data_IF_877852588187
#
_entry.id   IF_877852588187
#
_cell.length_a   1.000
_cell.length_b   1.000
_cell.length_c   1.000
_cell.angle_alpha   90.00
_cell.angle_beta   90.00
_cell.angle_gamma   90.00
#
_symmetry.space_group_name_H-M   'P 1'
#
loop_
_entity.id
_entity.type
_entity.pdbx_description
1 polymer ?
#
# COMPACT_ATOMS: atom_id res chain seq x y z
N UNK A 1 -18.27 -3.73 -22.54
CA UNK A 1 -17.18 -4.78 -22.89
C UNK A 1 -15.96 -4.51 -22.24
N UNK A 2 -16.29 -5.56 -20.70
CA UNK A 2 -15.12 -5.88 -20.05
C UNK A 2 -13.38 -6.26 -20.65
N UNK A 3 -12.34 -5.55 -20.32
CA UNK A 3 -11.23 -5.89 -21.05
C UNK A 3 -10.30 -6.84 -20.12
N UNK A 4 -9.77 -7.89 -20.34
CA UNK A 4 -9.17 -8.77 -19.59
C UNK A 4 -7.86 -8.15 -18.75
N UNK A 5 -7.29 -6.76 -18.90
CA UNK A 5 -6.60 -5.76 -18.62
C UNK A 5 -7.12 -4.63 -17.30
N UNK A 6 -8.80 -4.46 -17.33
CA UNK A 6 -9.22 -3.67 -16.70
C UNK A 6 -8.98 -3.87 -14.98
N UNK A 7 -8.30 -2.80 -14.15
CA UNK A 7 -8.34 -2.93 -12.72
C UNK A 7 -8.91 -2.27 -12.36
N UNK A 8 -9.70 -1.48 -13.30
CA UNK A 8 -11.47 -0.45 -12.49
C UNK A 8 -12.33 -1.03 -12.72
N UNK A 9 -13.42 -0.97 -11.97
CA UNK A 9 -15.43 -1.06 -12.35
C UNK A 9 -15.57 -0.54 -13.82
N UNK A 10 -16.22 -1.31 -14.60
CA UNK A 10 -17.17 -1.48 -15.45
C UNK A 10 -17.48 -0.11 -15.49
N UNK A 11 -17.74 0.71 -16.78
CA UNK A 11 -18.64 1.98 -16.75
C UNK A 11 -19.96 1.48 -16.28
N UNK A 12 -20.85 2.58 -14.98
CA UNK A 12 -21.38 2.48 -14.23
C UNK A 12 -22.90 2.46 -14.93
N UNK A 13 -23.27 1.00 -15.16
CA UNK A 13 -25.49 0.75 -16.01
C UNK A 13 -26.22 1.05 -14.97
N UNK A 14 -26.21 2.05 -13.52
CA UNK A 14 -26.94 2.12 -12.78
C UNK A 14 -26.79 2.95 -11.55
N UNK A 15 -27.56 4.14 -11.62
CA UNK A 15 -26.94 5.78 -10.09
C UNK A 15 -26.31 4.82 -9.06
N UNK A 16 -27.34 3.30 -8.88
CA UNK A 16 -26.76 2.74 -7.46
C UNK A 16 -25.17 2.26 -7.63
N UNK A 17 -24.72 1.73 -9.11
CA UNK A 17 -23.61 2.13 -9.47
C UNK A 17 -22.38 2.69 -9.29
N UNK A 18 -23.12 3.68 -9.82
CA UNK A 18 -22.24 5.16 -9.66
C UNK A 18 -21.41 5.35 -8.04
N UNK A 19 -22.51 5.25 -6.99
CA UNK A 19 -22.29 5.49 -5.63
C UNK A 19 -21.65 4.37 -5.07
N UNK A 20 -21.82 3.03 -5.46
CA UNK A 20 -20.61 2.21 -4.95
C UNK A 20 -19.29 2.61 -5.29
N UNK A 21 -19.00 3.07 -6.99
CA UNK A 21 -18.01 3.39 -7.65
C UNK A 21 -17.07 4.18 -6.52
N UNK A 22 -17.77 5.27 -6.12
CA UNK A 22 -17.83 6.73 -5.45
C UNK A 22 -17.31 6.07 -4.02
N UNK A 23 -17.87 5.01 -3.32
CA UNK A 23 -17.94 5.03 -2.15
C UNK A 23 -16.02 3.86 -2.00
N UNK A 24 -16.31 2.73 -3.13
CA UNK A 24 -15.05 2.09 -3.49
C UNK A 24 -13.88 3.06 -3.81
N UNK A 25 -13.45 3.77 -4.20
CA UNK A 25 -12.65 4.86 -4.38
C UNK A 25 -12.24 5.18 -3.02
N UNK A 26 -13.32 5.84 -2.13
CA UNK A 26 -12.53 6.55 -0.81
C UNK A 26 -12.14 4.77 0.04
N UNK A 27 -12.75 3.62 -0.25
CA UNK A 27 -12.41 2.65 0.68
C UNK A 27 -10.58 2.39 0.25
N UNK A 28 -10.69 2.68 -1.09
CA UNK A 28 -9.21 1.85 -1.45
C UNK A 28 -8.16 3.17 -1.22
N UNK A 29 -8.84 4.80 -1.32
CA UNK A 29 -7.32 5.38 -0.93
C UNK A 29 -6.94 5.03 0.39
N UNK A 30 -7.85 4.76 1.11
CA UNK A 30 -7.56 4.65 2.74
C UNK A 30 -6.67 3.49 3.29
N UNK A 31 -6.99 2.35 2.36
CA UNK A 31 -6.44 1.00 2.41
C UNK A 31 -5.28 0.91 2.17
N UNK A 32 -4.71 2.11 0.54
CA UNK A 32 -3.56 2.16 0.03
C UNK A 32 -2.74 2.94 1.18
N UNK A 33 -3.48 3.98 1.79
CA UNK A 33 -2.54 4.81 2.73
C UNK A 33 -1.69 4.31 4.07
N UNK A 34 -3.00 3.12 4.26
CA UNK A 34 -2.70 1.92 5.53
C UNK A 34 -1.39 1.20 5.08
N UNK A 35 -1.56 0.66 3.64
CA UNK A 35 -0.17 -0.66 3.40
C UNK A 35 0.69 0.59 2.95
N UNK A 36 0.74 1.65 2.36
CA UNK A 36 2.25 2.01 2.10
C UNK A 36 2.24 2.75 3.94
N UNK A 37 1.91 3.09 4.64
CA UNK A 37 2.26 3.16 6.09
C UNK A 37 2.82 1.53 6.67
N UNK A 38 2.35 0.71 6.79
CA UNK A 38 2.81 -0.95 6.87
C UNK A 38 4.29 -1.09 6.02
N UNK A 39 3.88 -0.95 5.07
CA UNK A 39 5.29 -0.80 4.50
C UNK A 39 6.27 0.06 4.68
N UNK A 40 6.10 1.08 4.75
CA UNK A 40 7.13 2.49 5.68
C UNK A 40 7.97 1.71 6.90
N UNK A 41 6.76 1.24 7.80
CA UNK A 41 7.33 1.02 8.95
C UNK A 41 8.65 -0.54 8.99
N UNK A 42 7.75 -1.50 7.98
CA UNK A 42 8.43 -2.55 7.39
C UNK A 42 9.87 -2.33 7.18
N UNK A 43 10.02 -1.19 5.85
CA UNK A 43 11.10 -0.84 5.87
C UNK A 43 12.03 -0.63 6.73
N UNK A 44 11.80 0.58 7.75
CA UNK A 44 12.32 1.05 8.55
C UNK A 44 12.82 0.23 9.31
N UNK A 45 11.91 -1.17 9.87
CA UNK A 45 12.37 -1.59 10.68
C UNK A 45 13.66 -2.53 10.19
N UNK A 46 13.45 -3.05 8.60
CA UNK A 46 14.35 -3.91 8.10
C UNK A 46 15.80 -2.97 7.71
N UNK A 47 15.64 -1.37 7.32
CA UNK A 47 16.73 -0.78 7.49
C UNK A 47 17.55 -0.40 8.57
N UNK A 48 16.61 -0.06 9.82
CA UNK A 48 17.16 -0.18 11.35
C UNK A 48 18.38 -1.72 11.55
N UNK A 49 17.78 -2.16 11.17
CA UNK A 49 18.48 -4.11 11.74
C UNK A 49 19.86 -3.87 11.11
N UNK A 50 20.02 -3.09 9.79
CA UNK A 50 20.97 -3.25 8.48
C UNK A 50 22.16 -2.67 9.35
N UNK A 51 22.63 -2.25 10.03
CA UNK A 51 24.40 -2.07 10.33
C UNK A 51 24.96 -2.75 12.20
N UNK A 52 24.63 -3.42 11.74
CA UNK A 52 25.04 -4.40 13.24
C UNK A 52 25.63 -5.80 12.87
N UNK A 53 27.17 -5.49 12.25
CA UNK A 53 27.69 -6.46 11.90
C UNK A 53 28.76 -5.56 11.52
N UNK A 54 28.75 -4.03 11.67
CA UNK A 54 29.88 -3.05 11.33
C UNK A 54 30.21 -2.38 13.15
N UNK A 55 29.26 -2.09 13.91
CA UNK A 55 29.39 -1.38 15.22
C UNK A 55 29.13 -2.12 16.12
N UNK A 56 29.02 -3.37 15.83
CA UNK A 56 29.92 -4.70 17.00
C UNK A 56 30.71 -4.50 16.76
N UNK A 57 31.51 -4.43 15.61
CA UNK A 57 33.10 -4.94 15.45
C UNK A 57 33.99 -3.59 15.83
N UNK A 58 33.37 -2.37 15.57
CA UNK A 58 33.94 -0.90 16.34
C UNK A 58 33.72 -0.94 18.36
N UNK A 59 33.21 -1.92 18.59
CA UNK A 59 33.10 -1.44 20.39
C UNK A 59 34.04 -2.37 21.03
N UNK A 60 34.88 -3.25 20.34
CA UNK A 60 35.64 -4.12 20.39
C UNK A 60 37.41 -3.05 20.26
N UNK A 61 37.42 -1.95 20.04
CA UNK A 61 38.57 -1.17 20.53
C UNK A 61 38.82 -0.59 21.62
#
# INVERSE_FOLDING_TARGET
TANHSQLNFQDASSPIIEELMRFHDHAVMVALAICSLVLYLLTHILTEKLPSSTVDAQEML
#
